data_IF_845058931295
#
_entry.id   IF_845058931295
#
_cell.length_a   1.000
_cell.length_b   1.000
_cell.length_c   1.000
_cell.angle_alpha   90.00
_cell.angle_beta   90.00
_cell.angle_gamma   90.00
#
_symmetry.space_group_name_H-M   'P 1'
#
loop_
_entity.id
_entity.type
_entity.pdbx_description
1 polymer ?
#
# COMPACT_ATOMS: atom_id res chain seq x y z
N UNK A 1 74.51 -12.06 -40.92
CA UNK A 1 74.34 -10.65 -41.76
C UNK A 1 72.50 -10.93 -41.79
N UNK A 2 71.72 -9.53 -41.94
CA UNK A 2 70.48 -8.96 -41.77
C UNK A 2 69.31 -10.04 -42.23
N UNK A 3 68.22 -10.25 -42.31
CA UNK A 3 67.75 -9.17 -42.73
C UNK A 3 66.54 -9.44 -41.96
N UNK A 4 65.95 -7.86 -41.20
CA UNK A 4 64.52 -7.67 -40.84
C UNK A 4 63.30 -8.27 -41.72
N UNK A 5 62.28 -8.80 -41.16
CA UNK A 5 60.58 -8.60 -41.61
C UNK A 5 59.87 -8.00 -40.35
N UNK A 6 59.75 -6.55 -40.75
CA UNK A 6 58.88 -5.77 -39.53
C UNK A 6 57.05 -6.48 -40.04
N UNK A 7 56.45 -7.18 -38.74
CA UNK A 7 54.89 -7.39 -38.62
C UNK A 7 54.27 -6.85 -37.49
N UNK A 8 53.35 -5.60 -38.09
CA UNK A 8 52.45 -5.11 -37.42
C UNK A 8 52.06 -5.73 -35.81
N UNK A 9 51.76 -4.75 -34.93
CA UNK A 9 51.10 -4.92 -34.05
C UNK A 9 49.81 -4.55 -34.31
N UNK A 10 48.14 -5.40 -33.93
CA UNK A 10 47.39 -5.35 -34.17
C UNK A 10 46.86 -5.59 -32.93
N UNK A 11 46.57 -4.32 -31.99
CA UNK A 11 45.80 -4.27 -30.83
C UNK A 11 44.58 -4.52 -30.97
N UNK A 12 43.61 -6.21 -30.40
CA UNK A 12 42.73 -6.36 -31.04
C UNK A 12 42.28 -5.49 -29.70
N UNK A 13 41.32 -4.54 -29.05
CA UNK A 13 40.69 -4.47 -27.83
C UNK A 13 39.91 -5.67 -27.80
N UNK A 14 40.11 -5.68 -26.69
CA UNK A 14 38.79 -7.17 -26.02
C UNK A 14 37.70 -5.85 -25.82
N UNK A 15 36.75 -5.84 -26.72
CA UNK A 15 35.52 -5.53 -26.67
C UNK A 15 34.86 -6.74 -25.27
N UNK A 16 35.48 -5.81 -23.79
CA UNK A 16 34.48 -6.42 -22.79
C UNK A 16 33.29 -6.49 -23.20
N UNK A 17 32.38 -7.83 -23.03
CA UNK A 17 31.50 -7.86 -23.41
C UNK A 17 30.75 -7.30 -22.10
N UNK A 18 30.14 -5.77 -22.17
CA UNK A 18 29.08 -5.07 -21.36
C UNK A 18 28.31 -5.66 -20.71
N UNK A 19 28.53 -6.24 -19.27
CA UNK A 19 27.60 -6.99 -18.90
C UNK A 19 26.29 -6.44 -19.19
N UNK A 20 25.52 -7.92 -19.54
CA UNK A 20 23.90 -7.06 -19.51
C UNK A 20 23.22 -6.85 -18.61
N UNK A 21 22.84 -5.89 -17.71
CA UNK A 21 22.21 -5.84 -16.59
C UNK A 21 20.98 -6.49 -16.70
N UNK A 22 21.07 -7.40 -16.27
CA UNK A 22 19.97 -8.75 -16.53
C UNK A 22 18.66 -7.37 -15.41
N UNK A 23 17.61 -7.20 -15.85
CA UNK A 23 16.57 -6.65 -15.04
C UNK A 23 16.18 -7.45 -14.19
N UNK A 24 16.33 -7.63 -12.68
CA UNK A 24 16.05 -8.10 -11.67
C UNK A 24 14.57 -8.97 -12.14
N UNK A 25 14.49 -10.03 -12.38
CA UNK A 25 13.33 -11.14 -12.11
C UNK A 25 12.55 -10.69 -10.77
N UNK A 26 11.31 -10.01 -10.81
CA UNK A 26 10.73 -10.16 -9.21
C UNK A 26 10.46 -11.47 -8.88
N UNK A 27 11.68 -12.35 -8.73
CA UNK A 27 11.00 -13.91 -8.04
C UNK A 27 10.29 -13.78 -6.93
N UNK A 28 9.47 -13.19 -5.92
CA UNK A 28 9.08 -13.17 -5.05
C UNK A 28 8.82 -14.75 -4.54
N UNK A 29 10.15 -15.35 -3.98
CA UNK A 29 9.77 -16.71 -3.68
C UNK A 29 8.11 -17.00 -2.53
N UNK A 30 7.17 -16.22 -2.36
CA UNK A 30 6.35 -16.14 -1.60
C UNK A 30 5.49 -15.03 -2.00
N UNK A 31 4.05 -15.04 -2.26
CA UNK A 31 3.05 -14.15 -2.83
C UNK A 31 1.90 -13.43 -2.13
N UNK A 32 2.08 -12.34 -1.23
CA UNK A 32 1.35 -12.43 0.46
C UNK A 32 -0.02 -12.18 -0.38
N UNK A 33 -1.20 -12.51 -0.03
CA UNK A 33 -2.56 -12.10 -0.13
C UNK A 33 -3.26 -11.41 1.51
N UNK A 34 -3.33 -10.52 1.35
CA UNK A 34 -3.77 -9.92 2.97
C UNK A 34 -5.50 -9.03 2.55
N UNK A 35 -6.50 -9.94 2.83
CA UNK A 35 -7.87 -9.55 1.99
C UNK A 35 -8.27 -8.11 3.53
N UNK A 36 -9.17 -6.98 2.58
CA UNK A 36 -9.18 -5.84 3.35
C UNK A 36 -10.90 -5.55 3.21
N UNK A 37 -10.99 -5.45 4.33
CA UNK A 37 -12.47 -4.75 4.57
C UNK A 37 -12.55 -3.35 4.84
N UNK A 38 -13.10 -2.81 3.53
CA UNK A 38 -12.78 -1.28 3.61
C UNK A 38 -14.47 -0.43 4.43
N UNK A 39 -14.07 0.07 5.76
CA UNK A 39 -15.21 0.94 6.27
C UNK A 39 -15.53 2.34 5.96
N UNK A 40 -16.34 2.64 4.97
CA UNK A 40 -16.65 3.96 5.39
C UNK A 40 -17.77 4.65 6.50
N UNK A 41 -17.09 5.40 7.27
CA UNK A 41 -17.54 6.02 8.46
C UNK A 41 -18.73 6.31 8.56
N UNK A 42 -20.00 6.80 8.21
CA UNK A 42 -21.21 8.14 8.06
C UNK A 42 -22.19 8.00 9.47
N UNK A 43 -22.31 8.98 10.24
CA UNK A 43 -22.51 9.06 11.30
C UNK A 43 -22.97 10.47 11.52
N UNK A 44 -24.28 10.21 11.66
CA UNK A 44 -25.54 11.44 11.93
C UNK A 44 -24.96 11.79 12.91
N UNK A 45 -24.71 13.46 12.85
CA UNK A 45 -24.20 14.64 13.82
C UNK A 45 -22.96 14.38 14.17
N UNK A 46 -22.15 13.77 13.21
CA UNK A 46 -20.87 14.40 13.99
C UNK A 46 -20.10 14.22 12.51
N UNK A 47 -19.78 15.25 11.35
CA UNK A 47 -19.58 15.28 10.58
C UNK A 47 -18.46 14.81 10.26
N UNK A 48 -16.97 15.34 11.32
CA UNK A 48 -15.86 14.65 11.23
C UNK A 48 -15.58 13.45 10.92
N UNK A 49 -17.02 12.46 11.25
CA UNK A 49 -16.56 10.65 11.21
C UNK A 49 -16.92 10.49 9.90
N UNK A 50 -17.84 11.38 9.15
CA UNK A 50 -18.71 11.05 8.27
C UNK A 50 -18.00 11.33 6.98
N UNK A 51 -17.23 10.52 6.07
CA UNK A 51 -16.52 10.57 5.26
C UNK A 51 -17.39 11.08 4.13
N UNK A 52 -16.26 11.52 3.20
CA UNK A 52 -17.30 11.92 1.63
C UNK A 52 -16.23 10.75 0.67
N UNK A 53 -15.33 10.25 1.10
CA UNK A 53 -15.11 8.89 -0.40
C UNK A 53 -16.14 8.29 -0.36
N UNK A 54 -16.02 7.77 -2.02
CA UNK A 54 -16.91 6.69 -2.48
C UNK A 54 -16.46 5.43 -3.18
N UNK A 55 -16.93 4.57 -3.46
CA UNK A 55 -16.17 3.07 -3.85
C UNK A 55 -14.90 3.53 -4.63
N UNK A 56 -15.32 4.99 -5.92
CA UNK A 56 -14.59 4.62 -7.22
C UNK A 56 -13.08 5.17 -6.58
N UNK A 57 -13.01 6.07 -5.37
CA UNK A 57 -11.81 6.10 -4.85
C UNK A 57 -10.99 5.52 -3.73
N UNK A 58 -11.83 4.46 -3.46
CA UNK A 58 -11.26 3.53 -2.39
C UNK A 58 -10.49 2.34 -3.75
N UNK A 59 -11.50 2.25 -4.42
CA UNK A 59 -10.94 1.76 -5.84
C UNK A 59 -9.43 2.00 -6.21
N UNK A 60 -9.24 3.35 -6.29
CA UNK A 60 -7.86 4.27 -6.92
C UNK A 60 -7.06 4.06 -5.99
N UNK A 61 -7.45 4.30 -4.48
CA UNK A 61 -6.28 3.98 -3.48
C UNK A 61 -5.72 2.69 -3.45
N UNK A 62 -7.08 1.98 -3.36
CA UNK A 62 -5.95 0.41 -3.25
C UNK A 62 -5.39 -0.06 -4.73
N UNK A 63 -6.02 0.60 -5.71
CA UNK A 63 -4.67 0.50 -7.00
C UNK A 63 -3.41 1.05 -6.42
N UNK A 64 -3.31 2.05 -6.19
CA UNK A 64 -2.05 3.15 -5.97
C UNK A 64 -1.18 2.24 -4.94
N UNK A 65 -2.15 1.70 -4.09
CA UNK A 65 -1.40 0.93 -2.41
C UNK A 65 -1.11 -0.42 -3.32
N UNK A 66 -1.22 -0.95 -4.28
CA UNK A 66 -1.48 -2.43 -4.62
C UNK A 66 0.08 -2.43 -5.81
N UNK A 67 0.00 -1.25 -6.24
CA UNK A 67 1.19 -0.66 -7.24
C UNK A 67 2.45 -1.07 -6.70
N UNK A 68 2.36 -0.05 -4.97
CA UNK A 68 3.76 -0.06 -4.26
C UNK A 68 4.05 -1.26 -3.87
N UNK A 69 2.97 -2.18 -2.97
CA UNK A 69 2.81 -2.82 -2.37
C UNK A 69 3.37 -4.13 -3.14
N UNK A 70 2.78 -4.63 -3.69
CA UNK A 70 3.13 -5.29 -5.29
C UNK A 70 4.45 -5.42 -5.85
N UNK A 71 5.41 -4.57 -5.44
CA UNK A 71 6.78 -4.69 -5.77
C UNK A 71 7.59 -5.45 -4.51
N UNK A 72 6.94 -5.55 -3.62
CA UNK A 72 7.11 -6.49 -2.59
C UNK A 72 6.81 -7.48 -2.21
N UNK A 73 5.88 -7.97 -3.39
CA UNK A 73 4.78 -9.17 -3.13
C UNK A 73 3.71 -9.29 -2.45
N UNK A 74 3.41 -8.02 -1.90
CA UNK A 74 2.05 -8.04 -1.41
C UNK A 74 1.24 -7.53 -1.81
N UNK A 75 0.11 -8.13 -1.89
CA UNK A 75 -1.58 -7.79 -2.52
C UNK A 75 -2.37 -7.61 -1.25
N UNK A 76 -3.10 -6.18 -1.39
CA UNK A 76 -4.27 -5.91 -0.40
C UNK A 76 -5.50 -5.86 -1.40
N UNK A 77 -6.02 -7.16 -1.84
CA UNK A 77 -7.41 -7.11 -1.95
C UNK A 77 -8.44 -6.55 -1.39
N UNK A 78 -9.53 -5.48 -2.12
CA UNK A 78 -10.31 -4.89 -0.94
C UNK A 78 -11.47 -6.16 -1.29
N UNK A 79 -11.87 -7.24 -0.13
CA UNK A 79 -12.90 -8.03 0.16
C UNK A 79 -14.16 -7.17 0.03
N UNK A 80 -14.56 -6.44 0.92
CA UNK A 80 -15.70 -5.82 1.45
C UNK A 80 -15.48 -3.92 1.15
N UNK A 81 -16.42 -3.78 1.06
CA UNK A 81 -16.44 -2.29 0.71
C UNK A 81 -17.80 -2.53 1.54
N UNK A 82 -17.76 -1.22 3.19
CA UNK A 82 -19.52 -1.14 3.77
C UNK A 82 -19.28 0.03 4.40
N UNK A 83 -20.44 1.19 3.96
CA UNK A 83 -20.79 2.08 4.96
C UNK A 83 -21.72 1.90 5.81
N UNK A 84 -21.25 1.89 7.13
CA UNK A 84 -22.22 2.40 8.55
C UNK A 84 -21.37 3.09 9.33
N UNK A 85 -22.59 3.29 10.29
CA UNK A 85 -21.97 4.11 11.54
C UNK A 85 -21.16 3.86 12.25
N UNK A 86 -20.46 4.72 13.03
CA UNK A 86 -19.25 4.38 13.89
C UNK A 86 -19.92 3.83 15.12
N UNK A 87 -19.40 2.91 16.34
CA UNK A 87 -20.16 2.30 17.26
C UNK A 87 -19.94 2.92 18.09
N UNK A 88 -19.01 4.04 18.81
CA UNK A 88 -19.08 5.03 19.76
C UNK A 88 -18.57 6.70 19.03
N UNK A 89 -19.53 7.25 18.19
CA UNK A 89 -19.51 8.56 18.09
C UNK A 89 -18.80 9.64 18.77
N UNK A 90 -19.72 9.65 19.94
CA UNK A 90 -18.96 10.49 21.08
C UNK A 90 -17.29 10.56 21.58
N UNK A 91 -16.78 9.10 21.61
CA UNK A 91 -15.57 8.61 21.80
C UNK A 91 -14.49 9.95 20.29
N UNK A 92 -15.21 10.25 19.42
CA UNK A 92 -14.32 11.58 18.84
C UNK A 92 -14.83 12.51 19.62
N UNK A 93 -15.68 13.18 19.80
CA UNK A 93 -15.88 14.64 20.43
C UNK A 93 -15.32 14.70 21.86
N UNK A 94 -14.73 13.50 22.41
CA UNK A 94 -14.57 13.50 23.82
C UNK A 94 -12.65 13.48 23.88
N UNK A 95 -11.99 12.96 22.23
CA UNK A 95 -10.92 12.58 22.34
C UNK A 95 -9.82 12.87 20.92
N UNK A 96 -11.02 14.25 20.31
CA UNK A 96 -10.53 14.19 19.27
C UNK A 96 -8.85 14.69 18.85
N UNK A 97 -8.57 15.75 20.18
CA UNK A 97 -7.43 16.28 20.22
C UNK A 97 -6.24 15.60 21.23
N UNK A 98 -6.71 14.35 22.03
CA UNK A 98 -5.67 13.73 22.87
C UNK A 98 -5.06 13.01 21.62
N UNK A 99 -3.69 12.96 22.17
CA UNK A 99 -2.49 12.17 21.36
C UNK A 99 -2.54 10.60 21.41
N UNK A 100 -3.11 10.11 22.58
CA UNK A 100 -3.02 8.87 22.61
C UNK A 100 -4.23 8.30 22.07
N UNK A 101 -4.14 7.34 20.57
CA UNK A 101 -5.04 7.03 19.67
C UNK A 101 -6.39 5.92 19.83
N UNK A 102 -5.71 5.18 20.73
CA UNK A 102 -6.68 4.20 21.39
C UNK A 102 -7.97 3.88 21.36
N UNK A 103 -8.37 5.75 21.73
CA UNK A 103 -10.16 5.80 21.51
C UNK A 103 -11.00 5.70 20.30
N UNK A 104 -9.63 5.50 18.90
CA UNK A 104 -10.02 5.41 17.62
C UNK A 104 -10.69 3.59 17.52
N UNK A 105 -10.10 3.32 18.63
CA UNK A 105 -10.78 1.47 18.53
C UNK A 105 -11.82 1.37 18.45
N UNK A 106 -12.70 2.54 19.80
CA UNK A 106 -14.10 2.74 20.13
C UNK A 106 -15.07 2.92 18.86
N UNK A 107 -14.76 3.69 18.01
CA UNK A 107 -15.16 4.10 16.63
C UNK A 107 -15.83 2.98 15.86
N UNK A 108 -14.81 1.49 15.50
CA UNK A 108 -14.90 0.32 15.12
C UNK A 108 -16.43 -0.40 15.37
N UNK A 109 -17.38 -0.19 14.49
CA UNK A 109 -18.48 -1.01 14.65
C UNK A 109 -18.43 -2.32 14.60
N UNK A 110 -18.82 -3.14 15.51
CA UNK A 110 -19.20 -4.42 16.16
C UNK A 110 -18.96 -5.49 15.09
N UNK A 111 -20.12 -5.21 14.48
CA UNK A 111 -21.50 -6.22 13.65
C UNK A 111 -20.01 -6.32 12.54
N UNK A 112 -19.51 -5.77 11.99
CA UNK A 112 -19.15 -5.93 10.38
C UNK A 112 -17.16 -5.90 10.88
N UNK A 113 -16.94 -6.71 12.00
CA UNK A 113 -15.59 -6.78 12.34
C UNK A 113 -15.42 -8.76 12.11
N UNK A 114 -14.72 -9.23 10.80
CA UNK A 114 -14.39 -10.47 10.50
C UNK A 114 -12.73 -10.45 11.14
N UNK A 115 -12.67 -11.86 11.48
CA UNK A 115 -11.19 -12.26 11.51
C UNK A 115 -10.53 -12.59 10.26
N UNK A 116 -9.21 -12.33 10.72
CA UNK A 116 -8.25 -13.25 9.64
C UNK A 116 -8.16 -12.12 8.29
N UNK A 117 -8.91 -10.87 8.38
CA UNK A 117 -8.43 -9.57 7.55
C UNK A 117 -8.24 -8.53 7.96
N UNK A 118 -7.50 -7.48 6.96
CA UNK A 118 -7.32 -5.81 7.71
C UNK A 118 -8.41 -4.95 7.58
N UNK A 119 -8.88 -4.34 8.35
CA UNK A 119 -10.01 -3.34 8.54
C UNK A 119 -9.08 -2.02 8.53
N UNK A 120 -9.68 -1.42 7.35
CA UNK A 120 -9.70 -0.01 7.00
C UNK A 120 -11.01 1.04 7.18
N UNK A 121 -10.68 2.18 8.15
CA UNK A 121 -11.56 2.62 8.85
C UNK A 121 -11.49 4.07 8.26
N UNK A 122 -12.15 5.17 6.83
CA UNK A 122 -12.33 6.27 6.47
C UNK A 122 -13.34 6.90 7.71
N UNK A 123 -12.32 8.32 8.37
CA UNK A 123 -13.38 9.17 8.15
C UNK A 123 -12.78 10.25 7.86
N UNK A 124 -13.44 11.57 8.24
CA UNK A 124 -13.35 12.83 7.29
C UNK A 124 -11.92 13.54 7.45
N UNK A 125 -11.82 13.99 9.44
CA UNK A 125 -10.69 14.40 10.19
C UNK A 125 -10.33 13.26 11.04
N UNK A 126 -8.92 12.86 10.53
CA UNK A 126 -8.22 12.29 11.62
C UNK A 126 -7.77 13.59 12.58
N UNK A 127 -8.47 13.99 13.85
CA UNK A 127 -7.98 15.14 14.72
C UNK A 127 -6.52 14.44 15.33
N UNK A 128 -5.91 15.70 15.02
CA UNK A 128 -4.49 15.89 15.29
C UNK A 128 -3.93 17.89 15.49
#
# INVERSE_FOLDING_TARGET
MRSRCFFLAALICSLSPRAEIKAPQPEFKEYLVAPVRVHLLVTKGELNLTTTLEEKDITRIFEKANRIWGHAGIHLPVEQLIKESAENPNAYRQNYQSRNLRWLLALRPKASRAENCFHVYYLKRFGV
#
